data_IF_079829077878
#
_entry.id   IF_079829077878
#
_cell.length_a   1.000
_cell.length_b   1.000
_cell.length_c   1.000
_cell.angle_alpha   90.00
_cell.angle_beta   90.00
_cell.angle_gamma   90.00
#
_symmetry.space_group_name_H-M   'P 1'
#
loop_
_entity.id
_entity.type
_entity.pdbx_description
1 polymer ?
#
# COMPACT_ATOMS: atom_id res chain seq x y z
N UNK A 1 1.58 0.54 -13.30
CA UNK A 1 1.51 -0.98 -13.70
C UNK A 1 1.49 -1.23 -11.92
N UNK A 2 0.70 -2.42 -11.50
CA UNK A 2 -0.29 -3.12 -10.45
C UNK A 2 0.65 -4.42 -9.74
N UNK A 3 1.35 -4.10 -8.98
CA UNK A 3 2.50 -5.11 -8.04
C UNK A 3 1.52 -5.82 -6.84
N UNK A 4 1.16 -7.12 -6.90
CA UNK A 4 0.54 -7.61 -5.80
C UNK A 4 1.61 -8.81 -5.27
N UNK A 5 1.61 -9.00 -4.01
CA UNK A 5 2.33 -10.53 -3.47
C UNK A 5 1.69 -10.99 -3.78
N UNK A 6 3.05 -12.17 -3.87
CA UNK A 6 2.73 -13.99 -4.61
C UNK A 6 2.37 -14.59 -3.64
N UNK A 7 1.46 -15.24 -4.27
CA UNK A 7 0.50 -16.49 -3.20
C UNK A 7 1.15 -17.48 -3.04
N UNK A 8 2.52 -17.49 -3.51
CA UNK A 8 3.90 -18.57 -3.34
C UNK A 8 4.26 -18.18 -2.17
N UNK A 9 4.69 -19.38 -1.01
CA UNK A 9 5.80 -18.82 -0.27
C UNK A 9 7.32 -18.39 -0.58
N UNK A 10 7.86 -17.19 -0.49
CA UNK A 10 9.35 -16.92 -1.20
C UNK A 10 9.72 -15.70 -0.21
N UNK A 11 11.06 -15.33 0.01
CA UNK A 11 11.76 -14.35 0.89
C UNK A 11 12.22 -15.42 2.12
N UNK A 12 12.88 -14.29 2.72
CA UNK A 12 13.01 -14.90 3.99
C UNK A 12 12.10 -15.42 5.28
N UNK A 13 11.25 -14.82 5.36
CA UNK A 13 9.78 -14.77 6.04
C UNK A 13 9.22 -15.97 5.50
N UNK A 14 9.18 -16.48 4.03
CA UNK A 14 8.43 -17.49 3.64
C UNK A 14 6.85 -17.52 3.63
N UNK A 15 6.03 -16.28 3.87
CA UNK A 15 4.78 -15.74 3.83
C UNK A 15 4.28 -16.11 2.41
N UNK A 16 2.91 -15.87 2.63
CA UNK A 16 1.79 -16.16 1.64
C UNK A 16 1.15 -14.70 1.50
N UNK A 17 1.41 -14.22 0.28
CA UNK A 17 0.00 -12.95 0.31
C UNK A 17 -1.25 -13.75 0.77
N UNK A 18 -2.20 -12.69 0.93
CA UNK A 18 -3.32 -12.79 0.72
C UNK A 18 -3.50 -11.13 0.37
N UNK A 19 -3.01 -10.53 -0.85
CA UNK A 19 -3.16 -8.93 -0.79
C UNK A 19 -4.50 -9.07 -2.06
N UNK A 20 -4.07 -10.02 -3.00
CA UNK A 20 -4.66 -10.00 -4.06
C UNK A 20 -6.18 -9.86 -4.80
N UNK A 21 -6.71 -10.61 -3.73
CA UNK A 21 -8.45 -10.40 -3.43
C UNK A 21 -8.65 -9.34 -2.82
N UNK A 22 -8.40 -8.27 -1.87
CA UNK A 22 -8.39 -6.86 -1.58
C UNK A 22 -8.21 -6.38 -2.58
N UNK A 23 -7.33 -6.36 -3.34
CA UNK A 23 -6.50 -5.33 -4.76
C UNK A 23 -7.90 -5.74 -5.63
N UNK A 24 -8.88 -6.09 -5.72
CA UNK A 24 -10.45 -6.10 -6.35
C UNK A 24 -10.86 -4.62 -6.22
N UNK A 25 -10.86 -4.21 -5.41
CA UNK A 25 -11.97 -3.08 -4.95
C UNK A 25 -10.97 -1.92 -5.30
N UNK A 26 -9.91 -1.78 -5.21
CA UNK A 26 -8.94 -1.07 -5.45
C UNK A 26 -9.27 -1.23 -7.40
N UNK A 27 -8.88 -2.21 -8.11
CA UNK A 27 -8.89 -2.65 -9.41
C UNK A 27 -10.68 -2.02 -9.77
N UNK A 28 -11.64 -2.03 -9.63
CA UNK A 28 -12.52 -1.62 -9.96
C UNK A 28 -13.30 0.11 -9.70
N UNK A 29 -12.26 0.39 -8.61
CA UNK A 29 -12.45 1.99 -8.26
C UNK A 29 -11.28 2.84 -9.79
N UNK A 30 -10.17 2.31 -10.05
CA UNK A 30 -9.74 2.55 -10.93
C UNK A 30 -10.04 2.75 -12.69
N UNK A 31 -11.28 1.17 -12.45
CA UNK A 31 -11.45 0.74 -13.39
C UNK A 31 -12.63 1.74 -14.24
N UNK A 32 -13.27 2.73 -12.93
CA UNK A 32 -14.42 3.49 -13.19
C UNK A 32 -13.57 5.05 -13.85
N UNK A 33 -12.37 4.97 -14.21
CA UNK A 33 -11.27 6.09 -14.67
C UNK A 33 -11.20 5.27 -16.16
N UNK A 34 -11.12 4.50 -16.45
CA UNK A 34 -10.94 3.68 -17.53
C UNK A 34 -11.73 3.76 -18.94
N UNK A 35 -11.24 3.87 -20.13
CA UNK A 35 -12.29 3.52 -21.23
C UNK A 35 -11.90 2.19 -21.61
N UNK A 36 -10.44 1.86 -21.71
CA UNK A 36 -10.22 -0.14 -22.07
C UNK A 36 -8.90 0.33 -21.31
N UNK A 37 -8.19 -1.00 -21.32
CA UNK A 37 -6.89 -1.66 -20.57
C UNK A 37 -6.38 -2.57 -21.51
N UNK A 38 -5.84 -2.24 -22.35
CA UNK A 38 -5.32 -3.00 -23.51
C UNK A 38 -4.07 -4.21 -23.51
N UNK A 39 -3.47 -3.95 -22.34
CA UNK A 39 -2.44 -4.76 -21.98
C UNK A 39 -2.94 -5.63 -20.19
N UNK A 40 -2.68 -6.46 -20.29
CA UNK A 40 -2.38 -7.15 -18.81
C UNK A 40 -1.53 -6.23 -17.97
N UNK A 41 -1.91 -5.63 -16.77
CA UNK A 41 -0.95 -4.48 -16.03
C UNK A 41 -0.57 -4.80 -14.75
N UNK A 42 -0.98 -6.22 -14.31
CA UNK A 42 -0.86 -6.41 -13.08
C UNK A 42 0.28 -7.54 -13.18
N UNK A 43 1.35 -7.79 -12.31
CA UNK A 43 2.38 -8.67 -12.09
C UNK A 43 2.42 -9.13 -10.58
N UNK A 44 2.56 -10.47 -10.14
CA UNK A 44 3.66 -10.78 -9.01
C UNK A 44 4.66 -9.99 -8.60
N UNK A 45 5.20 -9.56 -7.39
CA UNK A 45 6.31 -9.13 -7.20
C UNK A 45 7.83 -10.05 -7.58
N UNK A 46 7.55 -11.15 -7.59
CA UNK A 46 8.35 -12.70 -8.12
C UNK A 46 8.93 -12.22 -9.57
N UNK A 47 7.97 -11.71 -10.00
CA UNK A 47 8.04 -11.78 -11.43
C UNK A 47 8.53 -9.76 -12.21
N UNK A 48 8.65 -9.22 -10.98
CA UNK A 48 9.00 -7.95 -11.50
C UNK A 48 10.38 -8.10 -11.76
N UNK A 49 10.94 -7.16 -13.01
CA UNK A 49 12.46 -7.39 -13.08
C UNK A 49 12.64 -5.52 -12.77
N UNK A 50 14.34 -5.07 -13.26
CA UNK A 50 14.04 -3.65 -13.13
C UNK A 50 13.89 -3.29 -14.16
N UNK A 51 13.66 -3.44 -15.18
CA UNK A 51 13.22 -2.46 -16.18
C UNK A 51 11.78 -2.41 -15.69
N UNK A 52 10.79 -3.10 -15.31
CA UNK A 52 9.36 -2.74 -14.97
C UNK A 52 9.52 -2.03 -14.06
N UNK A 53 10.17 -1.64 -13.22
CA UNK A 53 10.40 -0.71 -11.72
C UNK A 53 10.73 0.52 -12.51
N UNK A 54 11.50 0.81 -13.46
CA UNK A 54 12.28 1.81 -13.93
C UNK A 54 11.24 2.96 -14.99
N UNK A 55 10.42 1.94 -15.77
CA UNK A 55 9.61 2.31 -16.99
C UNK A 55 8.19 2.55 -16.69
N UNK A 56 7.72 2.14 -15.85
CA UNK A 56 6.16 2.30 -15.43
C UNK A 56 6.19 3.65 -13.96
N UNK A 57 5.09 3.83 -13.81
CA UNK A 57 4.40 4.06 -12.89
C UNK A 57 3.89 2.89 -11.87
N UNK A 58 4.07 2.57 -10.45
CA UNK A 58 3.98 1.67 -10.06
C UNK A 58 2.66 1.74 -8.72
N UNK A 59 1.87 0.97 -9.09
CA UNK A 59 1.00 0.63 -7.74
C UNK A 59 1.23 -0.42 -6.90
N UNK A 60 1.67 -0.79 -5.44
CA UNK A 60 2.06 -1.76 -5.06
C UNK A 60 1.46 -1.89 -3.95
N UNK A 61 0.94 -3.19 -3.86
CA UNK A 61 -0.09 -4.11 -2.83
C UNK A 61 0.20 -4.78 -1.99
N UNK A 62 0.07 -4.61 -0.92
CA UNK A 62 0.83 -5.22 0.17
C UNK A 62 1.96 -5.12 0.99
N UNK A 63 2.29 -5.31 2.31
CA UNK A 63 3.39 -5.47 3.04
C UNK A 63 4.88 -6.05 2.61
N UNK A 64 5.84 -5.44 2.98
CA UNK A 64 7.44 -5.99 2.63
C UNK A 64 7.79 -7.31 3.67
N UNK A 65 6.86 -8.02 4.29
CA UNK A 65 6.92 -8.87 4.13
C UNK A 65 6.17 -9.85 3.01
N UNK A 66 5.36 -9.71 2.23
CA UNK A 66 4.52 -10.20 1.37
C UNK A 66 4.52 -9.97 -0.22
N UNK A 67 4.97 -8.44 0.05
CA UNK A 67 5.76 -7.72 -1.31
C UNK A 67 6.99 -7.17 -1.43
N UNK A 68 7.86 -7.98 -2.34
CA UNK A 68 9.48 -7.77 -2.21
C UNK A 68 10.00 -6.54 -2.60
N UNK A 69 8.95 -5.83 -3.62
CA UNK A 69 9.19 -4.54 -4.21
C UNK A 69 8.51 -3.61 -3.19
N UNK A 70 7.47 -3.86 -2.22
CA UNK A 70 7.46 -3.23 -1.00
C UNK A 70 8.55 -2.73 -0.22
N UNK A 71 9.48 -3.76 0.04
CA UNK A 71 10.45 -4.16 0.68
C UNK A 71 11.74 -3.13 0.25
N UNK A 72 11.87 -2.88 -0.94
CA UNK A 72 13.19 -2.19 -1.87
C UNK A 72 12.78 -0.68 -1.56
N UNK A 73 11.26 -0.13 -1.34
CA UNK A 73 11.05 1.18 -1.78
C UNK A 73 10.91 1.57 -0.25
N UNK A 74 10.69 0.86 0.86
CA UNK A 74 9.91 1.30 1.96
C UNK A 74 11.13 2.43 2.63
N UNK A 75 12.60 2.39 2.85
CA UNK A 75 13.24 2.87 3.27
C UNK A 75 13.27 4.26 3.32
N UNK A 76 13.01 4.49 1.63
CA UNK A 76 12.44 6.21 1.06
C UNK A 76 11.49 6.72 1.20
N UNK A 77 10.40 6.06 1.98
CA UNK A 77 9.12 6.46 2.29
C UNK A 77 9.14 7.31 3.61
N UNK A 78 8.26 8.84 3.59
CA UNK A 78 7.89 9.44 4.41
C UNK A 78 7.07 8.49 5.59
N UNK A 79 5.93 7.78 5.28
CA UNK A 79 5.41 6.39 6.24
C UNK A 79 6.29 5.27 5.80
N UNK A 80 5.93 4.69 6.30
CA UNK A 80 6.92 3.34 6.66
C UNK A 80 7.05 2.05 7.72
N UNK A 81 7.04 0.58 6.78
CA UNK A 81 7.36 0.02 7.90
C UNK A 81 8.29 0.06 8.50
N UNK A 82 8.93 -0.18 9.73
CA UNK A 82 9.75 -0.11 10.65
C UNK A 82 10.04 -1.63 11.45
N UNK A 83 10.84 -2.43 10.97
CA UNK A 83 11.62 -3.70 11.05
C UNK A 83 11.94 -4.04 12.06
N UNK A 84 12.73 -2.86 13.12
CA UNK A 84 12.80 -3.32 14.65
C UNK A 84 11.51 -3.08 15.69
N UNK A 85 10.79 -2.62 14.83
CA UNK A 85 9.08 -3.01 15.65
C UNK A 85 8.05 -3.32 15.40
N UNK A 86 8.56 -4.73 14.67
CA UNK A 86 7.95 -5.84 13.61
C UNK A 86 6.76 -5.44 12.69
N UNK A 87 7.30 -4.49 11.81
CA UNK A 87 6.87 -4.28 10.80
C UNK A 87 5.78 -3.26 11.05
N UNK A 88 5.87 -2.69 12.37
CA UNK A 88 4.35 -0.97 12.53
C UNK A 88 4.51 -0.47 11.62
N UNK A 89 3.92 0.75 11.54
CA UNK A 89 3.78 1.77 10.42
C UNK A 89 4.73 2.59 11.21
N UNK A 90 5.32 3.54 10.42
CA UNK A 90 5.77 4.67 11.33
C UNK A 90 5.68 5.63 10.26
N UNK A 91 5.33 6.80 11.24
CA UNK A 91 5.79 8.03 10.29
C UNK A 91 6.92 8.96 10.63
N UNK A 92 7.86 9.05 9.39
CA UNK A 92 8.62 10.07 9.74
C UNK A 92 8.40 11.50 9.76
N UNK A 93 7.07 11.50 9.63
CA UNK A 93 6.67 13.04 9.34
C UNK A 93 6.12 13.39 10.52
N UNK A 94 5.53 12.35 11.59
CA UNK A 94 4.78 13.20 13.16
C UNK A 94 5.51 12.25 14.24
N UNK A 95 6.67 11.28 13.50
CA UNK A 95 7.34 10.97 14.48
C UNK A 95 6.94 9.66 15.12
N UNK A 96 5.13 9.32 15.13
CA UNK A 96 4.83 8.15 15.23
C UNK A 96 4.89 6.57 15.26
N UNK A 97 4.58 5.68 15.66
CA UNK A 97 4.92 4.06 15.64
C UNK A 97 3.22 3.72 15.64
N UNK A 98 2.60 3.02 14.96
CA UNK A 98 1.34 2.74 14.95
C UNK A 98 1.38 0.92 14.60
N UNK A 99 1.24 0.31 15.95
CA UNK A 99 1.61 -1.09 15.94
C UNK A 99 0.87 -2.00 15.65
N UNK A 100 -0.68 -1.36 15.05
CA UNK A 100 -2.06 -2.19 15.07
C UNK A 100 -1.79 -3.24 13.74
N UNK A 101 -2.61 -4.41 14.06
CA UNK A 101 -2.47 -5.18 12.69
C UNK A 101 -3.67 -4.54 11.68
N UNK A 102 -4.49 -3.48 11.95
CA UNK A 102 -5.76 -2.72 11.29
C UNK A 102 -5.09 -1.58 10.88
N UNK A 103 -3.55 -1.38 10.84
CA UNK A 103 -3.63 0.02 10.24
C UNK A 103 -2.84 -0.36 9.05
N UNK A 104 -3.23 0.76 7.73
CA UNK A 104 -2.70 0.65 6.59
C UNK A 104 -1.96 1.91 6.55
N UNK A 105 -0.92 1.92 5.14
CA UNK A 105 -1.04 3.08 4.98
C UNK A 105 -1.06 3.50 3.19
N UNK A 106 -1.15 4.56 3.21
CA UNK A 106 -1.29 4.91 1.71
C UNK A 106 -0.21 6.60 1.49
N UNK A 107 0.43 6.10 0.58
CA UNK A 107 1.97 6.39 -0.09
C UNK A 107 2.19 7.10 -1.71
N UNK A 108 1.70 8.04 -1.91
CA UNK A 108 2.57 8.36 -3.08
C UNK A 108 3.70 9.66 -2.93
N UNK A 109 4.35 8.80 -3.51
CA UNK A 109 6.14 9.17 -4.31
C UNK A 109 6.90 9.31 -5.38
N UNK A 110 7.98 9.80 -5.11
CA UNK A 110 8.38 9.68 -6.66
C UNK A 110 9.30 8.43 -6.53
N UNK A 111 9.21 7.78 -7.82
CA UNK A 111 9.79 6.40 -7.87
C UNK A 111 11.24 6.70 -8.06
N UNK A 112 11.77 5.26 -6.75
CA UNK A 112 13.02 5.48 -6.20
C UNK A 112 14.05 5.10 -7.49
N UNK A 113 13.31 4.33 -8.47
CA UNK A 113 14.37 3.66 -9.53
C UNK A 113 14.21 4.61 -10.59
N UNK A 114 13.68 6.05 -10.37
CA UNK A 114 13.43 6.63 -11.57
C UNK A 114 11.97 7.52 -11.08
N UNK A 115 13.54 8.58 -11.22
CA UNK A 115 12.47 10.34 -10.43
C UNK A 115 11.45 11.04 -11.61
N UNK A 116 11.45 10.08 -13.00
CA UNK A 116 10.09 10.69 -13.64
C UNK A 116 8.97 10.02 -13.36
N UNK A 117 9.05 9.02 -12.78
CA UNK A 117 7.94 8.14 -12.70
C UNK A 117 7.60 8.29 -11.12
N UNK A 118 6.54 7.71 -10.46
CA UNK A 118 5.48 7.95 -9.55
C UNK A 118 5.37 6.35 -8.99
N UNK A 119 5.56 6.24 -7.50
CA UNK A 119 4.97 5.00 -6.56
C UNK A 119 3.62 5.58 -6.06
N UNK A 120 2.73 4.29 -5.86
CA UNK A 120 1.41 4.60 -5.18
C UNK A 120 1.84 3.40 -4.35
N UNK A 121 1.64 3.58 -3.09
CA UNK A 121 2.05 2.26 -2.06
C UNK A 121 0.72 1.77 -1.69
N UNK A 122 0.17 1.25 -1.26
CA UNK A 122 -1.54 0.59 -0.18
C UNK A 122 -1.06 -0.34 0.12
N UNK A 123 -0.70 -0.37 1.65
CA UNK A 123 -0.35 -1.66 2.53
C UNK A 123 -0.69 -1.37 3.90
N UNK A 124 -0.94 -2.81 4.43
CA UNK A 124 -0.49 -2.66 5.90
C UNK A 124 0.36 -3.57 5.78
N UNK A 125 0.63 -4.05 7.37
CA UNK A 125 2.10 -4.81 8.20
C UNK A 125 1.37 -5.92 7.89
N UNK A 126 0.20 -6.45 8.24
CA UNK A 126 -0.82 -7.69 7.79
C UNK A 126 -1.94 -7.56 7.06
N UNK A 127 -2.86 -7.99 6.39
CA UNK A 127 -3.62 -8.27 5.61
C UNK A 127 -5.13 -7.50 6.12
N UNK A 128 -5.34 -6.88 7.31
CA UNK A 128 -6.42 -5.72 8.24
C UNK A 128 -5.75 -4.86 7.65
N UNK A 129 -4.78 -4.65 7.71
CA UNK A 129 -4.31 -3.04 7.46
C UNK A 129 -4.43 -3.15 5.78
N UNK A 130 -3.89 -3.55 4.92
CA UNK A 130 -3.88 -3.55 3.55
C UNK A 130 -5.57 -3.73 3.59
N UNK A 131 -6.12 -3.85 3.59
CA UNK A 131 -7.95 -3.85 3.53
C UNK A 131 -7.94 -2.66 3.97
N UNK A 132 -8.04 -1.94 5.20
CA UNK A 132 -8.19 -0.69 5.60
C UNK A 132 -7.53 0.20 4.84
N UNK A 133 -6.38 -0.25 4.16
CA UNK A 133 -6.03 1.07 3.00
C UNK A 133 -6.54 1.15 2.00
N UNK A 134 -7.20 -0.36 1.57
CA UNK A 134 -7.99 -0.23 0.12
C UNK A 134 -8.98 0.71 0.48
N UNK A 135 -9.88 0.37 1.38
CA UNK A 135 -11.18 0.74 2.30
C UNK A 135 -11.18 2.33 1.68
N UNK A 136 -10.26 2.66 2.43
CA UNK A 136 -10.02 4.45 2.61
C UNK A 136 -9.68 4.67 1.59
N UNK A 137 -8.87 4.57 0.49
CA UNK A 137 -8.70 4.89 -0.63
C UNK A 137 -9.78 4.41 -1.68
N UNK A 138 -10.86 3.92 -1.47
CA UNK A 138 -12.06 3.75 -2.20
C UNK A 138 -13.15 4.48 -2.15
N UNK A 139 -13.43 4.49 -0.97
CA UNK A 139 -14.82 5.58 -0.05
C UNK A 139 -13.95 6.95 0.78
N UNK A 140 -12.82 7.37 0.76
CA UNK A 140 -12.59 8.43 1.40
C UNK A 140 -11.22 9.50 0.17
N UNK A 141 -11.39 8.85 -1.11
CA UNK A 141 -10.55 9.33 -2.10
C UNK A 141 -10.15 10.66 -2.19
N UNK A 142 -10.99 11.21 -1.77
CA UNK A 142 -11.24 13.27 -1.77
C UNK A 142 -10.43 13.62 -0.37
N UNK A 143 -10.66 13.14 0.99
CA UNK A 143 -9.76 13.20 1.93
C UNK A 143 -8.20 12.52 1.98
N UNK A 144 -8.08 11.96 0.93
CA UNK A 144 -6.68 11.62 1.01
C UNK A 144 -5.93 12.36 -0.05
N UNK A 145 -6.53 12.51 -1.02
CA UNK A 145 -5.85 13.61 -1.72
C UNK A 145 -5.37 15.24 -1.44
N UNK A 146 -5.70 15.21 0.01
CA UNK A 146 -5.16 16.24 0.56
C UNK A 146 -3.86 15.39 1.19
N UNK A 147 -2.99 16.72 1.24
CA UNK A 147 -1.78 16.07 1.52
C UNK A 147 -1.88 16.05 3.45
N UNK A 148 -0.82 14.73 4.02
CA UNK A 148 -0.36 14.78 5.00
C UNK A 148 -0.58 15.58 6.27
N UNK A 149 -1.66 15.83 7.26
CA UNK A 149 -1.99 16.78 8.30
C UNK A 149 -0.43 17.43 8.72
N UNK A 150 0.55 16.88 8.79
CA UNK A 150 1.66 17.75 9.71
C UNK A 150 2.49 18.21 8.15
N UNK A 151 2.45 17.25 7.48
CA UNK A 151 3.39 18.16 5.83
C UNK A 151 2.34 18.07 4.47
N UNK A 152 1.62 18.95 4.60
CA UNK A 152 0.27 19.27 3.42
C UNK A 152 1.19 19.46 1.70
N UNK A 153 2.53 19.37 1.82
CA UNK A 153 2.68 18.84 0.13
C UNK A 153 3.40 17.02 0.02
N UNK A 154 3.04 16.47 1.50
CA UNK A 154 3.36 14.67 1.18
C UNK A 154 2.24 14.06 1.42
N UNK A 155 1.95 13.28 -0.07
CA UNK A 155 0.74 12.23 -0.09
C UNK A 155 0.81 11.04 0.83
N UNK A 156 1.10 11.15 1.61
CA UNK A 156 1.27 9.94 2.64
C UNK A 156 0.00 10.32 3.96
N UNK A 157 -0.54 9.03 3.78
CA UNK A 157 -1.26 8.60 5.03
C UNK A 157 -1.26 7.59 5.51
N UNK A 158 -1.66 7.71 7.03
CA UNK A 158 -2.03 6.45 7.68
C UNK A 158 -3.53 6.15 8.37
N UNK A 159 -4.36 5.09 7.66
CA UNK A 159 -5.68 4.86 8.11
C UNK A 159 -5.40 3.48 9.22
N UNK A 160 -6.72 3.39 9.90
CA UNK A 160 -6.79 2.36 11.09
C UNK A 160 -8.10 2.02 10.53
N UNK A 161 -7.80 0.44 10.26
CA UNK A 161 -9.29 -0.25 9.97
C UNK A 161 -10.16 -0.27 11.43
N UNK A 162 -11.63 -0.14 11.10
CA UNK A 162 -12.10 -0.57 12.23
C UNK A 162 -13.72 -1.36 11.86
N UNK A 163 -13.63 -2.45 12.72
CA UNK A 163 -14.83 -3.54 12.41
C UNK A 163 -16.10 -2.91 13.15
N UNK A 164 -16.92 -2.54 12.75
CA UNK A 164 -17.39 -1.79 13.22
C UNK A 164 -19.31 -2.48 13.48
N UNK A 165 -19.38 -3.63 12.87
CA UNK A 165 -20.84 -4.57 13.17
C UNK A 165 -19.76 -5.78 13.78
N UNK A 166 -18.98 -5.71 13.97
CA UNK A 166 -18.00 -6.99 14.51
C UNK A 166 -18.27 -8.34 14.63
N UNK A 167 -18.27 -8.67 13.12
CA UNK A 167 -17.84 -9.85 12.46
C UNK A 167 -16.23 -9.93 12.45
N UNK A 168 -15.49 -9.78 12.83
CA UNK A 168 -13.66 -9.75 12.41
C UNK A 168 -13.37 -9.10 10.82
N UNK A 169 -14.04 -8.38 10.60
CA UNK A 169 -13.87 -8.09 9.35
C UNK A 169 -13.60 -6.44 9.15
N UNK A 170 -12.66 -5.75 8.98
CA UNK A 170 -12.39 -4.57 8.74
C UNK A 170 -13.82 -3.54 7.40
N UNK A 171 -14.72 -2.91 8.20
CA UNK A 171 -15.91 -2.39 7.42
C UNK A 171 -16.01 -1.07 7.46
N UNK A 172 -14.99 0.11 8.25
CA UNK A 172 -15.10 1.03 8.40
C UNK A 172 -13.76 1.33 8.98
N UNK A 173 -13.44 3.04 8.25
CA UNK A 173 -11.86 3.23 8.10
C UNK A 173 -11.74 4.65 8.51
N UNK A 174 -10.91 5.23 9.75
CA UNK A 174 -10.64 6.24 10.16
C UNK A 174 -8.97 6.92 9.70
N UNK A 175 -8.75 7.90 9.01
CA UNK A 175 -7.41 8.86 8.80
C UNK A 175 -6.96 9.19 9.80
N UNK A 176 -5.99 8.92 10.51
CA UNK A 176 -5.08 9.04 11.35
C UNK A 176 -3.65 10.32 11.41
N UNK A 177 -3.16 10.43 9.82
CA UNK A 177 -2.27 11.06 9.34
C UNK A 177 -2.90 11.62 7.58
#
# INVERSE_FOLDING_TARGET
MIIIGSPDPHGPEKARSRDGYYGIDLALFLGAFLQTAPKPNVKLDTEVKEQDLKENNLIIIGGPIVNHVTELVNAKLPVRFDKETHFAVKSTISGKVYPNDEIGMIVKAKNPFNPEKSILVVAGKRYPGTRAAILAFTTKFQELSIGNIHQKQTLAKVVEGIDYDSDGIVDDVEIRE
#
